data_IF_974835133620
#
_entry.id   IF_974835133620
#
_cell.length_a   1.000
_cell.length_b   1.000
_cell.length_c   1.000
_cell.angle_alpha   90.00
_cell.angle_beta   90.00
_cell.angle_gamma   90.00
#
_symmetry.space_group_name_H-M   'P 1'
#
loop_
_entity.id
_entity.type
_entity.pdbx_description
1 polymer ?
#
# COMPACT_ATOMS: atom_id res chain seq x y z
N UNK A 1 -18.14 -2.90 19.07
CA UNK A 1 -16.72 -2.69 19.88
C UNK A 1 -16.17 -1.81 18.59
N UNK A 2 -16.08 -0.25 19.12
CA UNK A 2 -15.30 0.28 18.37
C UNK A 2 -14.07 0.53 18.04
N UNK A 3 -13.60 0.69 16.57
CA UNK A 3 -12.25 0.92 16.10
C UNK A 3 -11.23 1.29 17.04
N UNK A 4 -11.62 2.28 18.10
CA UNK A 4 -10.79 2.88 18.92
C UNK A 4 -10.36 1.84 19.91
N UNK A 5 -11.23 0.59 20.81
CA UNK A 5 -11.03 -0.31 21.53
C UNK A 5 -10.24 -1.42 20.83
N UNK A 6 -10.26 -1.98 20.02
CA UNK A 6 -9.80 -2.85 18.79
C UNK A 6 -7.97 -2.18 18.32
N UNK A 7 -7.74 -1.15 18.75
CA UNK A 7 -6.16 -0.39 18.29
C UNK A 7 -4.99 -1.16 19.14
N UNK A 8 -4.99 -1.40 20.83
CA UNK A 8 -4.65 -1.92 21.93
C UNK A 8 -4.41 -3.43 21.90
N UNK A 9 -5.45 -4.29 20.92
CA UNK A 9 -5.03 -5.80 20.85
C UNK A 9 -4.62 -5.84 19.60
N UNK A 10 -4.60 -5.19 18.19
CA UNK A 10 -3.98 -4.98 17.56
C UNK A 10 -2.18 -4.78 17.58
N UNK A 11 -1.70 -4.13 18.24
CA UNK A 11 -0.49 -3.77 18.87
C UNK A 11 0.11 -5.26 19.25
N UNK A 12 -1.02 -5.45 20.37
CA UNK A 12 -0.71 -6.43 21.25
C UNK A 12 -0.04 -8.00 20.17
N UNK A 13 -1.19 -8.06 19.33
CA UNK A 13 -1.00 -9.45 18.27
C UNK A 13 0.24 -9.31 17.73
N UNK A 14 0.34 -8.38 17.05
CA UNK A 14 1.71 -7.86 16.15
C UNK A 14 2.76 -8.37 17.15
N UNK A 15 3.07 -7.62 18.09
CA UNK A 15 4.25 -8.02 19.09
C UNK A 15 4.28 -9.62 19.40
N UNK A 16 2.80 -10.21 19.65
CA UNK A 16 3.21 -11.94 20.07
C UNK A 16 3.52 -12.37 18.45
N UNK A 17 3.01 -12.01 17.36
CA UNK A 17 3.36 -13.04 16.11
C UNK A 17 5.06 -12.57 15.64
N UNK A 18 5.39 -11.49 16.24
CA UNK A 18 6.66 -10.92 15.45
C UNK A 18 7.70 -11.97 17.29
N UNK A 19 7.48 -12.36 17.88
CA UNK A 19 7.83 -12.52 18.92
C UNK A 19 7.97 -14.12 18.79
N UNK A 20 7.01 -14.76 18.32
CA UNK A 20 6.85 -16.41 17.85
C UNK A 20 7.74 -16.69 16.68
N UNK A 21 7.68 -15.30 15.52
CA UNK A 21 8.94 -15.50 14.58
C UNK A 21 10.13 -15.58 14.49
N UNK A 22 10.61 -14.85 15.92
CA UNK A 22 11.98 -14.59 16.70
C UNK A 22 11.91 -13.09 15.53
N UNK A 23 11.32 -12.60 15.33
CA UNK A 23 11.69 -11.13 14.24
C UNK A 23 11.98 -10.18 15.70
N UNK A 24 12.75 -9.16 15.61
CA UNK A 24 12.75 -8.41 16.05
C UNK A 24 12.25 -6.99 15.32
N UNK A 25 11.26 -6.03 16.04
CA UNK A 25 10.63 -4.88 15.16
C UNK A 25 10.45 -3.89 16.07
N UNK A 26 10.88 -2.55 15.81
CA UNK A 26 9.84 -1.34 16.38
C UNK A 26 8.57 -0.93 15.64
N UNK A 27 7.89 -1.46 16.64
CA UNK A 27 6.19 -0.69 16.51
C UNK A 27 5.92 0.61 17.02
N UNK A 28 6.89 1.26 18.04
CA UNK A 28 6.68 2.02 18.30
C UNK A 28 6.33 2.27 19.44
N UNK A 29 6.57 3.27 21.04
CA UNK A 29 6.19 3.02 21.58
C UNK A 29 5.03 2.82 22.80
N UNK A 30 3.69 3.47 21.90
CA UNK A 30 2.41 2.96 22.16
C UNK A 30 1.89 2.72 21.03
N UNK A 31 0.30 3.20 21.26
CA UNK A 31 -0.63 2.92 20.29
C UNK A 31 -1.04 4.58 19.49
N UNK A 32 -1.06 4.70 18.08
CA UNK A 32 -1.13 5.82 17.83
C UNK A 32 -2.04 5.06 16.28
N UNK A 33 -3.13 6.33 16.08
CA UNK A 33 -3.22 6.49 14.55
C UNK A 33 -2.49 6.95 13.64
N UNK A 34 -2.13 5.96 12.26
CA UNK A 34 -0.77 6.68 11.70
C UNK A 34 -1.08 8.30 10.79
N UNK A 35 -2.10 8.20 10.97
CA UNK A 35 -2.57 9.64 9.89
C UNK A 35 -2.77 10.70 11.10
N UNK A 36 -2.81 10.45 12.48
CA UNK A 36 -3.10 11.81 13.34
C UNK A 36 -1.51 12.08 14.26
N UNK A 37 -1.12 10.87 14.33
CA UNK A 37 0.33 10.64 14.82
C UNK A 37 1.64 9.60 14.16
N UNK A 38 2.18 9.91 13.53
CA UNK A 38 3.40 9.46 13.08
C UNK A 38 4.24 8.66 14.12
N UNK A 39 4.43 7.47 14.79
CA UNK A 39 5.71 6.90 15.15
C UNK A 39 7.07 6.93 14.66
N UNK A 40 7.34 7.61 13.51
CA UNK A 40 8.23 7.09 13.24
C UNK A 40 8.92 8.13 11.75
N UNK A 41 8.83 9.76 12.27
CA UNK A 41 8.50 10.74 10.95
C UNK A 41 9.71 10.46 10.27
N UNK A 42 11.27 9.76 10.73
CA UNK A 42 12.20 10.42 10.22
C UNK A 42 12.16 8.68 9.73
N UNK A 43 11.51 7.52 9.98
CA UNK A 43 11.98 6.64 9.12
C UNK A 43 11.97 6.58 7.71
N UNK A 44 13.27 5.82 7.00
CA UNK A 44 13.16 5.68 5.32
C UNK A 44 14.05 4.49 5.14
N UNK A 45 12.73 3.87 4.41
CA UNK A 45 12.52 2.17 4.17
C UNK A 45 13.22 2.20 3.18
N UNK A 46 13.97 0.79 2.98
CA UNK A 46 14.42 0.35 1.81
C UNK A 46 13.34 -0.26 0.94
N UNK A 47 12.84 -0.94 1.76
CA UNK A 47 11.24 -1.62 1.13
C UNK A 47 10.04 -1.41 2.07
N UNK A 48 8.69 -1.29 1.65
CA UNK A 48 7.75 -1.48 2.17
C UNK A 48 6.89 -2.47 1.32
N UNK A 49 6.16 -3.28 3.01
CA UNK A 49 5.06 -4.43 2.08
C UNK A 49 3.86 -3.79 3.13
N UNK A 50 2.84 -3.46 2.16
CA UNK A 50 1.37 -3.34 3.01
C UNK A 50 0.16 -3.76 2.19
N UNK A 51 -0.35 -4.16 3.70
CA UNK A 51 -1.73 -4.51 3.41
C UNK A 51 -2.88 -3.54 3.65
N UNK A 52 -3.26 -1.68 3.67
CA UNK A 52 -3.24 -1.18 4.29
C UNK A 52 -5.00 -1.67 4.37
N UNK A 53 -6.09 -0.63 5.31
CA UNK A 53 -7.31 -0.79 4.85
C UNK A 53 -8.26 -0.37 3.82
N UNK A 54 -8.88 -1.08 3.00
CA UNK A 54 -9.26 -0.72 1.67
C UNK A 54 -10.71 0.49 2.01
N UNK A 55 -10.62 1.46 1.10
CA UNK A 55 -11.65 2.41 1.15
C UNK A 55 -12.13 2.92 2.45
N UNK A 56 -11.00 3.32 3.52
CA UNK A 56 -11.47 3.74 4.74
C UNK A 56 -12.19 4.75 4.64
N UNK A 57 -12.94 5.45 5.26
CA UNK A 57 -14.02 6.80 5.41
C UNK A 57 -14.05 7.36 6.66
N UNK A 58 -13.16 6.64 7.60
CA UNK A 58 -13.12 7.47 8.85
C UNK A 58 -11.83 6.99 9.29
N UNK A 59 -11.04 8.21 8.83
CA UNK A 59 -9.55 8.21 8.54
C UNK A 59 -9.87 9.72 8.85
N UNK A 60 -8.37 9.95 10.30
CA UNK A 60 -7.88 11.34 10.56
C UNK A 60 -7.15 12.00 9.49
N UNK A 61 -7.75 13.04 8.84
CA UNK A 61 -7.26 13.96 7.73
C UNK A 61 -6.65 15.26 8.43
N UNK A 62 -5.67 15.67 7.61
CA UNK A 62 -5.49 17.06 8.02
C UNK A 62 -4.81 17.48 6.64
N UNK A 63 -5.27 18.70 6.31
CA UNK A 63 -5.06 19.35 4.97
C UNK A 63 -3.72 19.80 4.68
N UNK A 64 -2.52 20.05 5.54
CA UNK A 64 -1.44 20.38 5.53
C UNK A 64 -0.73 19.62 5.81
N UNK A 65 -0.78 18.08 5.83
CA UNK A 65 0.14 17.32 6.38
C UNK A 65 1.40 17.33 5.30
N UNK A 66 2.23 17.01 5.29
CA UNK A 66 3.61 17.14 4.84
C UNK A 66 3.60 16.21 4.06
N UNK A 67 2.71 14.82 3.92
CA UNK A 67 2.96 13.69 3.05
C UNK A 67 2.43 13.98 1.85
N UNK A 68 1.14 14.84 1.84
CA UNK A 68 0.30 15.07 0.69
C UNK A 68 1.00 15.92 -0.29
N UNK A 69 2.37 15.64 -0.92
CA UNK A 69 3.04 16.33 -1.63
C UNK A 69 2.48 15.86 -3.52
N UNK A 70 1.51 15.03 -3.62
CA UNK A 70 1.28 14.65 -4.83
C UNK A 70 -0.28 14.88 -4.90
N UNK A 71 -0.92 15.86 -4.14
CA UNK A 71 -2.39 16.02 -3.59
C UNK A 71 -3.15 15.85 -2.36
N UNK A 72 -3.76 16.23 -1.68
CA UNK A 72 -4.90 15.79 -0.68
C UNK A 72 -5.39 15.23 -1.24
N UNK A 73 -5.24 13.97 -0.27
CA UNK A 73 -6.55 12.66 -0.23
C UNK A 73 -7.66 13.03 -0.06
N UNK A 74 -9.41 12.33 -0.80
CA UNK A 74 -10.13 12.59 -0.40
C UNK A 74 -10.70 11.84 1.13
N UNK A 75 -11.34 13.14 1.60
CA UNK A 75 -11.93 12.70 3.00
C UNK A 75 -12.56 11.37 3.64
N UNK A 76 -13.03 10.90 2.54
CA UNK A 76 -14.26 9.54 2.24
C UNK A 76 -13.65 8.55 1.68
N UNK A 77 -11.94 8.44 1.59
CA UNK A 77 -11.76 7.86 1.02
C UNK A 77 -9.55 7.64 1.40
N UNK A 78 -9.19 6.64 2.24
CA UNK A 78 -7.96 6.57 2.27
C UNK A 78 -6.86 5.94 1.95
N UNK A 79 -7.20 5.35 0.57
CA UNK A 79 -6.69 4.92 -0.14
C UNK A 79 -5.18 5.30 -0.79
N UNK A 80 -5.38 6.71 -1.42
CA UNK A 80 -4.16 7.81 -1.68
C UNK A 80 -3.57 8.24 -0.56
N UNK A 81 -4.09 8.38 1.02
CA UNK A 81 -3.61 8.92 2.02
C UNK A 81 -2.11 7.98 2.57
N UNK A 82 -3.06 6.10 2.36
CA UNK A 82 -1.81 5.15 2.25
C UNK A 82 -0.78 5.30 1.51
N UNK A 83 -0.60 5.48 0.01
CA UNK A 83 -0.07 5.78 -1.09
C UNK A 83 1.25 6.77 -0.78
N UNK A 84 0.63 7.89 -0.11
CA UNK A 84 1.78 8.71 -0.08
C UNK A 84 2.46 8.35 1.58
N UNK A 85 1.85 8.24 2.50
CA UNK A 85 2.50 7.96 3.59
C UNK A 85 3.53 6.73 3.10
N UNK A 86 3.36 5.30 2.53
CA UNK A 86 4.56 4.93 1.98
C UNK A 86 5.48 5.42 1.19
N UNK A 87 5.56 6.30 0.19
CA UNK A 87 6.32 7.42 -0.12
C UNK A 87 6.90 7.82 0.49
N UNK A 88 6.41 8.82 1.61
CA UNK A 88 7.14 9.91 2.80
C UNK A 88 8.01 8.41 3.34
N UNK A 89 7.86 7.60 3.49
CA UNK A 89 9.11 6.63 4.75
C UNK A 89 9.51 6.34 3.32
N UNK A 90 9.67 6.14 1.86
CA UNK A 90 10.82 5.04 1.32
C UNK A 90 11.97 5.90 1.48
N UNK A 91 12.96 5.16 1.63
CA UNK A 91 14.28 6.00 1.29
C UNK A 91 14.91 6.64 -0.25
N UNK A 92 15.84 6.82 -0.85
CA UNK A 92 15.94 7.38 -2.26
C UNK A 92 15.70 6.87 -3.26
N UNK A 93 16.43 4.94 -2.67
CA UNK A 93 16.20 4.30 -3.81
C UNK A 93 15.24 2.98 -3.39
N UNK A 94 14.26 3.25 -1.94
CA UNK A 94 13.66 2.63 -1.90
C UNK A 94 12.64 2.23 -2.53
N UNK A 95 11.56 0.77 -2.65
CA UNK A 95 10.46 0.44 -3.10
C UNK A 95 9.69 -0.33 -1.95
N UNK A 96 8.01 0.30 -2.56
CA UNK A 96 7.04 0.01 -1.75
C UNK A 96 6.46 -1.34 -2.75
N UNK A 97 5.87 -2.78 -2.41
CA UNK A 97 4.76 -3.25 -2.87
C UNK A 97 3.50 -3.47 -1.58
N UNK A 98 2.32 -3.03 -2.55
CA UNK A 98 1.03 -3.30 -1.69
C UNK A 98 -0.25 -3.02 -2.69
N UNK A 99 -1.28 -3.41 -1.44
CA UNK A 99 -2.32 -4.36 -2.31
C UNK A 99 -3.66 -2.98 -1.61
N UNK A 100 -4.38 -2.98 -2.86
CA UNK A 100 -5.16 -1.98 -2.86
C UNK A 100 -6.61 -2.73 -3.52
N UNK A 101 -7.95 -1.73 -3.43
CA UNK A 101 -9.20 -2.11 -4.04
C UNK A 101 -8.69 -2.09 -5.76
N UNK A 102 -9.19 -2.88 -6.76
CA UNK A 102 -8.75 -2.64 -8.08
C UNK A 102 -9.80 -0.98 -8.40
N UNK A 103 -10.06 -0.64 -7.81
CA UNK A 103 -11.11 0.64 -8.27
C UNK A 103 -10.14 1.52 -8.23
N UNK A 104 -8.70 1.72 -6.91
CA UNK A 104 -7.92 2.68 -7.32
C UNK A 104 -6.97 2.57 -8.17
N UNK A 105 -7.00 1.80 -9.37
CA UNK A 105 -6.43 1.70 -10.77
C UNK A 105 -7.26 3.18 -11.91
N UNK A 106 -8.68 3.46 -11.00
CA UNK A 106 -9.32 3.78 -12.25
C UNK A 106 -10.22 5.04 -11.50
N UNK A 107 -10.22 4.99 -10.62
CA UNK A 107 -11.39 6.19 -9.79
C UNK A 107 -10.87 7.63 -9.80
N UNK A 108 -11.76 8.43 -10.88
CA UNK A 108 -11.70 9.53 -10.24
C UNK A 108 -12.97 10.38 -9.60
N UNK A 109 -13.08 9.90 -8.57
CA UNK A 109 -13.36 10.64 -7.31
C UNK A 109 -12.78 11.92 -6.54
N UNK A 110 -13.47 12.75 -6.06
CA UNK A 110 -12.95 13.65 -5.06
C UNK A 110 -11.06 13.66 -5.42
N UNK A 111 -10.64 13.92 -6.57
CA UNK A 111 -9.29 14.47 -7.05
C UNK A 111 -8.17 12.93 -6.74
N UNK A 112 -8.95 11.47 -6.93
CA UNK A 112 -7.83 10.48 -6.68
C UNK A 112 -7.09 10.26 -8.19
N UNK A 113 -7.78 10.83 -9.08
CA UNK A 113 -7.20 11.07 -10.67
C UNK A 113 -6.37 11.59 -10.72
N UNK A 114 -6.18 12.75 -10.01
CA UNK A 114 -5.14 13.72 -10.17
C UNK A 114 -4.01 13.55 -9.31
N UNK A 115 -4.05 12.90 -8.24
CA UNK A 115 -3.07 12.36 -7.29
C UNK A 115 -2.55 10.74 -8.12
N UNK A 116 -3.28 10.30 -8.43
CA UNK A 116 -2.77 8.99 -9.87
C UNK A 116 -1.83 9.49 -10.65
N UNK A 117 -1.98 10.76 -11.65
CA UNK A 117 -1.48 11.25 -12.83
C UNK A 117 -0.34 11.96 -12.20
N UNK A 118 -0.21 12.42 -10.86
CA UNK A 118 1.15 13.61 -10.57
C UNK A 118 2.00 11.96 -10.21
N UNK A 119 1.42 11.15 -10.05
CA UNK A 119 2.55 9.47 -9.00
C UNK A 119 3.48 9.01 -10.05
N UNK A 120 2.43 9.55 -11.59
CA UNK A 120 3.19 8.58 -12.66
C UNK A 120 3.71 9.82 -13.59
N UNK A 121 3.29 10.79 -13.25
CA UNK A 121 4.16 11.99 -14.23
C UNK A 121 5.82 12.24 -13.48
N UNK A 122 5.43 12.22 -12.34
CA UNK A 122 7.09 11.87 -11.46
C UNK A 122 7.28 10.72 -11.14
N UNK A 123 6.92 9.60 -11.95
CA UNK A 123 8.13 8.15 -12.37
C UNK A 123 7.97 7.49 -10.76
N UNK A 124 7.15 7.22 -10.40
CA UNK A 124 7.16 6.59 -9.52
C UNK A 124 6.68 5.39 -9.54
N UNK A 125 5.48 5.36 -9.93
CA UNK A 125 4.80 3.94 -10.48
C UNK A 125 5.72 3.00 -11.38
N UNK A 126 6.23 1.82 -10.66
CA UNK A 126 7.00 0.72 -11.17
C UNK A 126 6.24 -0.40 -12.18
N UNK A 127 5.48 -0.80 -11.19
CA UNK A 127 4.22 -2.07 -11.82
C UNK A 127 3.00 -2.00 -11.37
N UNK A 128 1.84 -2.41 -11.91
CA UNK A 128 1.06 -2.52 -11.96
C UNK A 128 0.15 -4.42 -12.16
N UNK A 129 -0.26 -4.78 -10.77
CA UNK A 129 -1.26 -5.96 -11.20
C UNK A 129 -2.49 -5.94 -10.96
N UNK A 130 -3.42 -6.03 -12.00
CA UNK A 130 -4.60 -6.00 -11.57
C UNK A 130 -4.84 -7.96 -11.49
N UNK A 131 -5.29 -7.98 -10.26
CA UNK A 131 -5.29 -9.53 -9.74
C UNK A 131 -6.84 -9.98 -9.78
N UNK A 132 -7.65 -11.38 -9.55
CA UNK A 132 -8.74 -11.54 -10.05
C UNK A 132 -9.61 -11.38 -8.48
N UNK A 133 -10.88 -11.45 -8.31
CA UNK A 133 -11.32 -11.58 -7.06
C UNK A 133 -11.28 -13.05 -5.97
N UNK A 134 -12.11 -12.73 -5.04
CA UNK A 134 -11.79 -14.51 -4.29
C UNK A 134 -10.31 -15.23 -3.63
N UNK A 135 -9.47 -13.89 -3.70
CA UNK A 135 -8.10 -13.93 -3.06
C UNK A 135 -7.87 -14.32 -1.63
N UNK A 136 -9.08 -13.69 -1.14
CA UNK A 136 -8.68 -13.22 0.14
C UNK A 136 -10.10 -13.88 1.31
N UNK A 137 -9.49 -14.74 2.40
CA UNK A 137 -10.81 -15.07 2.80
C UNK A 137 -12.10 -14.87 3.31
N UNK A 138 -11.75 -12.82 4.12
CA UNK A 138 -12.75 -12.25 4.60
C UNK A 138 -14.05 -11.10 3.04
N UNK A 139 -13.12 -11.37 2.32
CA UNK A 139 -13.88 -10.55 1.02
C UNK A 139 -13.21 -10.58 -0.48
N UNK A 140 -14.71 -10.89 -1.24
CA UNK A 140 -14.28 -11.41 -2.48
C UNK A 140 -13.93 -10.36 -4.00
N UNK A 141 -13.77 -9.48 -2.88
CA UNK A 141 -12.86 -7.75 -3.61
C UNK A 141 -11.91 -7.88 -4.51
N UNK A 142 -11.78 -7.66 -6.45
CA UNK A 142 -10.61 -7.95 -6.87
C UNK A 142 -9.95 -6.57 -6.31
N UNK A 143 -8.95 -7.45 -6.55
CA UNK A 143 -7.62 -6.21 -6.03
C UNK A 143 -6.72 -5.61 -6.85
N UNK A 144 -5.75 -4.96 -6.88
CA UNK A 144 -4.59 -5.23 -7.57
C UNK A 144 -3.12 -4.82 -6.42
N UNK A 145 -2.28 -5.36 -7.42
CA UNK A 145 -0.57 -5.02 -6.66
C UNK A 145 -0.19 -3.33 -7.12
N UNK A 146 0.04 -2.65 -6.20
CA UNK A 146 1.22 -1.66 -6.61
C UNK A 146 2.24 -1.85 -6.37
N UNK A 147 3.67 -1.51 -7.27
CA UNK A 147 4.77 -1.10 -7.17
C UNK A 147 5.30 -0.18 -6.80
N UNK A 148 5.64 0.40 -6.28
CA UNK A 148 6.61 2.16 -6.48
C UNK A 148 8.03 1.71 -6.13
N UNK A 149 8.71 3.13 -7.01
CA UNK A 149 10.24 2.54 -7.10
C UNK A 149 10.71 4.42 -6.83
N UNK A 150 11.58 4.64 -5.63
CA UNK A 150 11.87 6.28 -5.70
C UNK A 150 12.96 6.26 -6.85
N UNK A 151 13.58 5.37 -7.28
CA UNK A 151 14.15 5.52 -8.02
C UNK A 151 14.44 4.54 -9.30
N UNK A 152 14.02 4.88 -10.36
CA UNK A 152 14.28 4.08 -11.87
C UNK A 152 15.44 3.36 -12.31
N UNK A 153 16.36 4.35 -11.86
CA UNK A 153 17.63 4.49 -12.48
C UNK A 153 18.35 2.78 -12.89
N UNK A 154 19.17 2.34 -13.43
CA UNK A 154 19.69 1.06 -13.68
C UNK A 154 20.86 0.68 -11.67
N UNK A 155 20.57 0.24 -11.74
CA UNK A 155 21.64 -0.33 -10.08
C UNK A 155 22.02 -1.93 -10.63
N UNK A 156 23.33 -1.78 -10.88
CA UNK A 156 23.60 -2.63 -10.61
C UNK A 156 23.76 -3.80 -9.88
N UNK A 157 24.06 -3.26 -8.38
CA UNK A 157 23.76 -4.11 -7.44
C UNK A 157 23.00 -4.85 -7.10
N UNK A 158 21.44 -4.26 -7.55
CA UNK A 158 20.26 -4.69 -7.10
C UNK A 158 20.02 -5.58 -8.99
N UNK A 159 20.66 -5.51 -9.79
CA UNK A 159 20.20 -6.36 -11.05
C UNK A 159 19.29 -5.70 -11.64
N UNK A 160 19.19 -4.33 -11.54
CA UNK A 160 18.28 -3.44 -12.20
C UNK A 160 18.38 -2.72 -13.67
N UNK A 161 17.92 -2.92 -14.92
CA UNK A 161 18.03 -2.09 -15.72
C UNK A 161 17.79 -0.68 -15.09
N UNK A 162 17.66 0.34 -16.22
CA UNK A 162 17.45 1.16 -16.16
C UNK A 162 15.90 1.23 -16.84
N UNK A 163 14.61 1.91 -16.28
CA UNK A 163 13.13 1.81 -16.16
C UNK A 163 12.75 3.05 -15.95
N UNK A 164 13.57 4.06 -16.35
CA UNK A 164 12.89 5.52 -15.92
C UNK A 164 11.56 5.93 -17.04
N UNK A 165 10.46 6.53 -16.89
CA UNK A 165 9.17 6.56 -17.67
C UNK A 165 8.96 5.39 -17.98
N UNK A 166 9.05 4.47 -17.94
CA UNK A 166 8.15 2.94 -17.95
C UNK A 166 7.56 2.83 -17.01
N UNK A 167 6.33 2.00 -17.00
CA UNK A 167 5.11 1.78 -15.96
C UNK A 167 4.91 0.08 -16.84
N UNK A 168 5.51 -1.10 -15.92
CA UNK A 168 4.56 -2.64 -16.50
C UNK A 168 2.98 -2.59 -15.65
N UNK A 169 2.34 -2.93 -17.19
CA UNK A 169 0.78 -3.64 -16.48
C UNK A 169 0.61 -4.80 -17.14
N UNK A 170 0.19 -5.57 -15.59
CA UNK A 170 -0.12 -7.10 -15.46
C UNK A 170 -1.60 -7.30 -15.55
N UNK A 171 -2.09 -7.77 -16.48
CA UNK A 171 -3.64 -8.27 -16.27
C UNK A 171 -3.21 -9.43 -15.72
N UNK A 172 -3.96 -10.06 -14.83
CA UNK A 172 -4.03 -11.33 -13.99
C UNK A 172 -4.70 -11.78 -13.46
N UNK A 173 -6.24 -10.83 -13.88
CA UNK A 173 -7.70 -10.77 -13.56
C UNK A 173 -8.20 -12.69 -13.82
N UNK A 174 -7.78 -13.15 -14.72
CA UNK A 174 -8.23 -14.53 -15.47
C UNK A 174 -7.41 -15.12 -14.51
N UNK A 175 -6.25 -15.68 -14.15
CA UNK A 175 -5.36 -16.40 -13.29
C UNK A 175 -5.85 -17.08 -12.42
N UNK A 176 -5.35 -18.36 -11.75
CA UNK A 176 -5.76 -19.06 -10.75
C UNK A 176 -6.92 -19.95 -10.86
N UNK A 177 -7.46 -20.72 -9.78
CA UNK A 177 -8.66 -21.64 -10.22
C UNK A 177 -9.42 -21.21 -9.11
N UNK A 178 -11.07 -21.64 -9.19
CA UNK A 178 -11.62 -21.82 -7.95
C UNK A 178 -11.72 -23.36 -7.05
N UNK A 179 -10.82 -22.90 -5.88
CA UNK A 179 -10.82 -24.16 -5.23
C UNK A 179 -12.24 -24.38 -4.36
N UNK A 180 -13.38 -23.58 -4.56
CA UNK A 180 -14.56 -23.55 -4.12
C UNK A 180 -15.18 -22.58 -4.23
N UNK A 181 -16.70 -22.44 -3.78
CA UNK A 181 -17.53 -21.10 -4.32
C UNK A 181 -17.34 -19.62 -4.05
N UNK A 182 -16.31 -19.45 -3.15
CA UNK A 182 -16.16 -18.37 -3.22
C UNK A 182 -14.43 -17.99 -2.72
N UNK A 183 -13.63 -19.01 -3.06
CA UNK A 183 -12.29 -18.89 -2.79
C UNK A 183 -11.59 -19.33 -4.07
N UNK A 184 -10.58 -18.54 -4.91
CA UNK A 184 -9.79 -18.81 -5.48
C UNK A 184 -8.25 -18.93 -4.85
N UNK A 185 -7.15 -19.46 -5.54
CA UNK A 185 -6.24 -19.91 -5.37
C UNK A 185 -5.30 -19.63 -6.82
N UNK A 186 -4.17 -18.90 -6.64
CA UNK A 186 -2.72 -18.85 -7.59
C UNK A 186 -1.88 -19.92 -7.77
N UNK A 187 -2.42 -21.21 -8.53
CA UNK A 187 -1.51 -21.94 -8.97
C UNK A 187 -0.64 -21.80 -9.97
N UNK A 188 0.47 -22.08 -9.41
CA UNK A 188 1.93 -22.57 -10.30
C UNK A 188 1.08 -23.36 -11.97
N UNK A 189 1.24 -22.21 -12.81
CA UNK A 189 0.67 -22.91 -14.18
C UNK A 189 1.85 -22.83 -15.00
#
# INVERSE_FOLDING_TARGET
LSLHDALPISRRLALMNLAIRGFEADLGSEHADTFRRDLHPDLRADYVLANPPFNDSDWFRKDDDPRWRYGVPPKGNANFAWVQHFIHHLAPHGMAGFVLANGSMSSNQSGEGDIRRALIETDLVDCMVALPGQLFYSTQIPVCLWFLAKSKHADAKRGFRDRRKETLFVDARKLGTLIDRVHRELTDA
#
